data_IF_626625731670
#
_entry.id   IF_626625731670
#
_cell.length_a   1.000
_cell.length_b   1.000
_cell.length_c   1.000
_cell.angle_alpha   90.00
_cell.angle_beta   90.00
_cell.angle_gamma   90.00
#
_symmetry.space_group_name_H-M   'P 1'
#
loop_
_entity.id
_entity.type
_entity.pdbx_description
1 polymer ?
#
# COMPACT_ATOMS: atom_id res chain seq x y z
N UNK A 1 -3.09 38.01 -7.23
CA UNK A 1 -1.63 37.35 -7.31
C UNK A 1 -0.43 37.19 -5.74
N UNK A 2 -1.18 36.95 -4.93
CA UNK A 2 0.38 36.97 -3.98
C UNK A 2 0.44 35.77 -3.08
N UNK A 3 0.15 34.47 -3.41
CA UNK A 3 -0.10 33.25 -3.39
C UNK A 3 0.59 32.29 -3.03
N UNK A 4 2.07 32.68 -3.72
CA UNK A 4 3.13 31.79 -4.49
C UNK A 4 4.39 32.00 -3.28
N UNK A 5 4.57 33.07 -2.53
CA UNK A 5 5.40 33.43 -1.69
C UNK A 5 5.92 33.07 -0.36
N UNK A 6 4.69 32.83 0.14
CA UNK A 6 4.64 32.21 1.24
C UNK A 6 4.56 30.64 1.01
N UNK A 7 4.04 29.86 0.30
CA UNK A 7 4.29 28.19 0.16
C UNK A 7 5.75 28.15 -0.29
N UNK A 8 6.56 28.44 -0.66
CA UNK A 8 7.95 28.56 -0.83
C UNK A 8 8.96 28.81 0.18
N UNK A 9 8.48 29.75 1.50
CA UNK A 9 9.02 30.09 2.75
C UNK A 9 8.98 28.54 3.22
N UNK A 10 7.49 28.32 3.68
CA UNK A 10 6.90 27.21 4.47
C UNK A 10 7.67 26.03 3.49
N UNK A 11 7.93 25.88 2.23
CA UNK A 11 8.62 24.62 2.05
C UNK A 11 9.67 24.54 2.50
N UNK A 12 10.57 25.98 2.37
CA UNK A 12 12.26 24.96 2.65
C UNK A 12 12.13 25.35 4.55
N UNK A 13 11.52 26.19 5.19
CA UNK A 13 11.36 25.96 6.46
C UNK A 13 10.90 23.95 6.66
N UNK A 14 9.85 23.54 6.42
CA UNK A 14 9.14 22.17 6.39
C UNK A 14 10.68 21.39 5.71
N UNK A 15 10.88 21.45 4.80
CA UNK A 15 12.26 20.08 4.38
C UNK A 15 13.31 20.27 5.12
N UNK A 16 13.50 21.38 5.75
CA UNK A 16 14.60 21.55 7.04
C UNK A 16 14.33 21.18 8.24
N UNK A 17 13.01 21.46 8.71
CA UNK A 17 12.07 21.01 9.64
C UNK A 17 12.00 19.41 9.90
N UNK A 18 12.14 18.74 8.78
CA UNK A 18 11.64 17.30 8.44
C UNK A 18 12.93 16.61 8.73
N UNK A 19 14.01 17.27 7.77
CA UNK A 19 15.39 16.37 8.26
C UNK A 19 16.06 17.09 9.56
N UNK A 20 15.20 17.50 10.38
CA UNK A 20 15.66 17.79 11.84
C UNK A 20 15.21 16.95 12.70
N UNK A 21 14.11 16.22 12.42
CA UNK A 21 13.04 15.67 12.95
C UNK A 21 13.49 14.31 12.63
N UNK A 22 13.73 13.88 11.05
CA UNK A 22 14.38 12.40 11.04
C UNK A 22 15.22 12.39 11.57
N UNK A 23 16.23 13.01 11.71
CA UNK A 23 17.43 12.96 12.99
C UNK A 23 17.05 12.82 14.50
N UNK A 24 16.16 13.47 14.93
CA UNK A 24 15.58 13.06 15.97
C UNK A 24 14.50 11.80 16.55
N UNK A 25 13.80 11.84 15.41
CA UNK A 25 12.65 10.90 15.68
C UNK A 25 13.25 9.46 15.65
N UNK A 26 12.90 8.52 16.68
CA UNK A 26 13.06 7.21 16.74
C UNK A 26 12.02 6.58 15.78
N UNK A 27 12.46 5.90 14.78
CA UNK A 27 12.05 4.87 13.98
C UNK A 27 11.40 3.63 14.88
N UNK A 28 10.09 4.07 15.42
CA UNK A 28 9.45 3.22 16.15
C UNK A 28 7.90 2.91 15.72
N UNK A 29 7.71 1.36 15.70
CA UNK A 29 6.22 0.77 15.41
C UNK A 29 5.45 1.62 16.13
N UNK A 30 5.64 2.40 17.40
CA UNK A 30 4.50 3.36 18.53
C UNK A 30 5.31 4.30 18.86
N UNK A 31 4.33 5.38 18.16
CA UNK A 31 4.89 6.59 18.87
C UNK A 31 3.56 7.56 19.77
N UNK A 32 4.37 8.10 20.39
CA UNK A 32 3.22 9.28 21.04
C UNK A 32 3.27 10.49 21.31
N UNK A 33 2.60 11.12 20.55
CA UNK A 33 2.35 12.50 20.91
C UNK A 33 2.87 13.79 22.02
N UNK A 34 3.99 13.99 22.34
CA UNK A 34 4.35 14.43 23.35
C UNK A 34 4.84 16.28 23.09
N UNK A 35 4.84 17.28 24.07
CA UNK A 35 4.67 18.00 23.45
C UNK A 35 5.78 18.69 22.85
N UNK A 36 7.11 17.99 22.94
CA UNK A 36 8.07 18.32 21.77
C UNK A 36 8.23 18.22 20.79
N UNK A 37 6.93 17.24 20.36
CA UNK A 37 6.68 17.40 19.26
C UNK A 37 5.57 17.99 18.57
N UNK A 38 4.69 18.20 19.28
CA UNK A 38 3.79 19.13 18.72
C UNK A 38 3.71 20.43 18.54
N UNK A 39 3.39 20.81 17.47
CA UNK A 39 3.56 22.56 16.72
C UNK A 39 2.29 23.32 16.58
N UNK A 40 2.08 24.24 16.96
CA UNK A 40 1.41 25.29 17.12
C UNK A 40 0.99 26.64 16.21
N UNK A 41 0.18 26.67 15.60
CA UNK A 41 0.61 28.05 14.59
C UNK A 41 -0.65 28.48 13.86
N UNK A 42 -0.68 29.81 13.57
CA UNK A 42 -1.71 30.27 13.71
C UNK A 42 -2.42 30.17 11.91
N UNK A 43 -3.99 30.18 11.83
CA UNK A 43 -4.73 29.78 10.42
C UNK A 43 -4.84 31.27 9.68
N UNK A 44 -5.42 31.35 8.12
CA UNK A 44 -5.65 32.63 7.84
C UNK A 44 -6.36 33.25 8.36
N UNK A 45 -7.82 32.36 9.31
CA UNK A 45 -7.93 32.85 10.07
C UNK A 45 -7.48 33.44 11.53
N UNK A 46 -6.68 32.95 11.49
CA UNK A 46 -5.97 33.39 13.27
C UNK A 46 -5.28 34.40 12.80
N UNK A 47 -4.63 34.70 11.50
CA UNK A 47 -4.30 36.03 11.32
C UNK A 47 -5.01 37.11 10.95
N UNK A 48 -6.41 36.91 10.50
CA UNK A 48 -7.42 37.64 10.26
C UNK A 48 -8.07 38.04 11.89
N UNK A 49 -8.04 37.49 12.60
CA UNK A 49 -8.41 37.47 13.90
C UNK A 49 -7.68 38.58 14.81
N UNK A 50 -6.55 38.21 14.51
CA UNK A 50 -5.02 39.00 15.59
C UNK A 50 -5.45 40.68 14.91
N UNK A 51 -5.52 40.70 13.08
CA UNK A 51 -5.68 41.62 12.73
C UNK A 51 -6.86 42.37 13.62
N UNK A 52 -7.83 41.82 13.73
CA UNK A 52 -8.94 42.55 14.34
C UNK A 52 -8.82 43.03 15.55
N UNK A 53 -8.27 42.15 16.28
CA UNK A 53 -7.65 42.69 18.13
C UNK A 53 -6.71 43.90 17.58
N UNK A 54 -5.94 44.06 16.92
CA UNK A 54 -5.53 45.50 16.56
C UNK A 54 -5.98 46.51 16.09
N UNK A 55 -6.87 46.29 15.47
CA UNK A 55 -7.90 47.25 14.72
C UNK A 55 -9.11 47.59 16.43
N UNK A 56 -9.56 47.14 16.77
CA UNK A 56 -10.12 46.85 17.79
C UNK A 56 -9.13 47.61 19.18
N UNK A 57 -8.09 47.61 19.60
CA UNK A 57 -7.66 48.31 20.44
C UNK A 57 -7.31 49.53 19.90
N UNK A 58 -6.88 49.68 18.58
CA UNK A 58 -6.40 50.88 18.19
C UNK A 58 -7.52 52.00 18.20
N UNK A 59 -9.10 51.65 17.97
CA UNK A 59 -10.00 51.76 17.80
C UNK A 59 -10.53 52.51 19.70
N UNK A 60 -10.39 51.24 20.46
CA UNK A 60 -10.33 51.39 21.69
C UNK A 60 -9.83 52.98 22.39
N UNK A 61 -8.48 52.73 22.28
CA UNK A 61 -7.69 54.00 22.55
C UNK A 61 -8.24 55.33 21.73
N UNK A 62 -8.40 54.82 20.79
CA UNK A 62 -8.55 56.35 20.18
C UNK A 62 -9.90 57.16 20.40
N UNK A 63 -10.99 56.19 20.81
CA UNK A 63 -12.45 56.56 21.06
C UNK A 63 -12.63 56.18 22.56
N UNK A 64 -11.39 56.17 23.54
CA UNK A 64 -11.19 56.04 24.92
C UNK A 64 -13.11 55.35 25.36
N UNK A 65 -13.03 54.23 24.21
CA UNK A 65 -14.48 53.32 24.87
C UNK A 65 -14.38 52.24 25.50
N UNK A 66 -14.52 52.07 26.97
CA UNK A 66 -14.18 50.61 27.64
C UNK A 66 -15.03 49.70 27.00
N UNK A 67 -16.24 49.78 26.63
CA UNK A 67 -16.69 48.78 26.20
C UNK A 67 -15.97 47.82 24.99
N UNK A 68 -15.10 48.48 24.37
CA UNK A 68 -14.70 47.93 23.05
C UNK A 68 -13.40 47.17 23.60
N UNK A 69 -12.81 48.07 24.71
CA UNK A 69 -11.61 47.08 25.26
C UNK A 69 -12.03 45.90 26.29
N UNK A 70 -13.16 46.13 26.91
CA UNK A 70 -13.72 44.64 27.25
C UNK A 70 -14.29 43.23 26.36
N UNK A 71 -14.31 43.83 25.13
CA UNK A 71 -14.63 43.17 24.17
C UNK A 71 -13.47 42.56 23.67
N UNK A 72 -12.68 43.69 23.27
CA UNK A 72 -10.99 43.02 23.32
C UNK A 72 -10.20 42.27 23.44
N UNK A 73 -10.13 42.09 25.30
CA UNK A 73 -9.71 41.57 26.31
C UNK A 73 -10.19 40.51 26.08
N UNK A 74 -11.83 40.34 26.07
CA UNK A 74 -12.99 38.94 26.15
C UNK A 74 -11.53 37.93 24.40
N UNK A 75 -12.05 38.83 23.24
CA UNK A 75 -11.12 37.79 21.98
C UNK A 75 -10.02 37.38 22.07
N UNK A 76 -9.33 38.33 23.06
CA UNK A 76 -7.77 37.86 23.03
C UNK A 76 -8.20 36.75 23.95
N UNK A 77 -8.50 36.75 25.34
CA UNK A 77 -9.06 35.81 26.08
C UNK A 77 -9.32 33.87 25.54
N UNK A 78 -10.22 34.20 24.50
CA UNK A 78 -11.42 33.06 24.01
C UNK A 78 -9.91 32.43 23.21
N UNK A 79 -9.16 33.64 22.27
CA UNK A 79 -7.68 33.34 21.38
C UNK A 79 -7.02 32.30 22.18
N UNK A 80 -6.54 32.92 23.61
CA UNK A 80 -5.71 32.28 24.76
C UNK A 80 -5.86 30.65 24.60
N UNK A 81 -7.42 30.55 25.24
CA UNK A 81 -7.78 29.29 25.79
C UNK A 81 -8.26 28.38 23.87
N UNK A 82 -8.09 28.89 23.01
CA UNK A 82 -8.21 27.91 21.76
C UNK A 82 -7.00 27.17 21.56
N UNK A 83 -5.46 28.18 21.48
CA UNK A 83 -4.16 28.07 21.58
C UNK A 83 -4.17 26.85 22.31
N UNK A 84 -4.68 27.05 23.67
CA UNK A 84 -4.53 25.89 24.58
C UNK A 84 -5.06 24.37 24.86
N UNK A 85 -6.41 24.86 23.92
CA UNK A 85 -7.23 23.23 23.23
C UNK A 85 -7.26 23.02 22.48
N UNK A 86 -6.44 23.65 21.10
CA UNK A 86 -6.06 23.25 20.06
C UNK A 86 -4.57 22.20 20.44
N UNK A 87 -4.12 23.12 21.41
CA UNK A 87 -2.48 22.23 21.58
C UNK A 87 -2.62 21.08 22.46
N UNK A 88 -3.66 21.25 23.67
CA UNK A 88 -4.15 19.85 24.35
C UNK A 88 -4.78 18.48 23.55
N UNK A 89 -5.58 18.68 22.32
CA UNK A 89 -6.15 17.63 21.72
C UNK A 89 -5.37 17.47 20.47
N UNK A 90 -4.09 17.50 20.44
CA UNK A 90 -2.97 16.96 19.60
C UNK A 90 -1.92 15.98 20.70
N UNK A 91 -1.89 16.68 21.96
CA UNK A 91 -0.95 16.12 22.84
C UNK A 91 -1.22 14.74 23.44
N UNK A 92 -1.10 13.63 23.66
CA UNK A 92 -1.34 12.16 24.33
C UNK A 92 -1.33 10.88 23.45
N UNK A 93 -2.03 11.57 21.98
CA UNK A 93 -2.49 10.64 21.26
C UNK A 93 -1.51 9.81 20.91
N UNK A 94 -1.36 8.50 20.89
CA UNK A 94 -0.62 6.86 20.53
C UNK A 94 -1.14 6.59 19.60
N UNK A 95 0.43 6.52 18.71
CA UNK A 95 0.06 5.72 16.85
C UNK A 95 0.79 4.15 17.30
N UNK A 96 0.34 3.20 16.03
CA UNK A 96 0.79 2.47 16.00
C UNK A 96 0.73 1.69 14.91
N UNK A 97 1.35 1.92 13.97
CA UNK A 97 1.32 1.31 12.71
C UNK A 97 1.71 -0.48 12.44
N UNK A 98 0.37 -0.57 11.65
CA UNK A 98 0.67 -2.12 11.32
C UNK A 98 1.42 -2.14 9.73
N UNK A 99 1.12 -3.51 9.84
CA UNK A 99 1.68 -4.39 8.21
C UNK A 99 0.69 -3.75 6.81
N UNK A 100 1.36 -3.19 5.88
CA UNK A 100 0.20 -2.68 4.50
C UNK A 100 0.42 -3.99 4.34
N UNK A 101 -0.93 -4.31 3.30
CA UNK A 101 -1.28 -5.45 2.03
C UNK A 101 -0.86 -4.87 1.22
N UNK A 102 0.41 -5.63 0.21
CA UNK A 102 1.28 -5.29 -0.52
C UNK A 102 0.18 -5.60 -1.83
N UNK A 103 0.77 -4.69 -2.41
CA UNK A 103 0.08 -4.22 -3.77
C UNK A 103 0.79 -3.94 -5.12
N UNK A 104 -0.18 -3.86 -6.70
CA UNK A 104 0.57 -4.05 -7.91
C UNK A 104 0.45 -2.27 -8.12
N UNK A 105 1.89 -2.38 -8.93
CA UNK A 105 2.34 -1.30 -9.25
C UNK A 105 1.07 -0.68 -10.49
N UNK A 106 0.95 1.20 -9.79
CA UNK A 106 -0.19 1.54 -10.24
C UNK A 106 -1.25 1.20 -9.50
N UNK A 107 -1.94 0.60 -8.40
CA UNK A 107 -2.68 1.07 -7.30
C UNK A 107 -2.52 1.72 -6.25
N UNK A 108 -2.77 1.43 -5.01
CA UNK A 108 -2.56 2.59 -3.92
C UNK A 108 -2.79 1.94 -2.74
N UNK A 109 -1.89 1.63 -2.09
CA UNK A 109 -1.46 0.87 -0.78
C UNK A 109 -2.21 1.99 0.66
N UNK A 110 -2.84 0.84 0.76
CA UNK A 110 -3.08 1.77 2.37
C UNK A 110 -2.60 0.67 3.48
N UNK A 111 -2.16 1.90 4.36
CA UNK A 111 -1.38 1.56 5.51
C UNK A 111 -2.21 1.65 6.84
N UNK A 112 -2.34 1.01 7.51
CA UNK A 112 -3.94 0.70 8.77
C UNK A 112 -3.00 1.19 9.69
N UNK A 113 -3.12 2.49 10.32
CA UNK A 113 -2.68 3.04 11.21
C UNK A 113 -3.29 2.81 12.62
N UNK A 114 -3.49 2.45 13.69
CA UNK A 114 -4.25 2.33 15.16
C UNK A 114 -3.79 3.60 15.72
N UNK A 115 -5.00 4.28 16.00
CA UNK A 115 -4.70 5.56 17.01
C UNK A 115 -5.47 5.26 18.32
N UNK A 116 -4.82 4.92 19.51
CA UNK A 116 -5.37 5.10 20.80
C UNK A 116 -5.06 6.31 21.49
N UNK A 117 -5.85 6.89 22.46
CA UNK A 117 -6.01 8.42 23.70
C UNK A 117 -6.37 7.54 24.76
N UNK A 118 -5.81 8.26 25.61
CA UNK A 118 -6.15 7.99 27.07
C UNK A 118 -7.28 9.36 27.64
N UNK A 119 -7.67 10.07 26.75
CA UNK A 119 -8.61 11.15 26.90
C UNK A 119 -9.66 11.28 25.15
N UNK A 120 -10.43 12.19 25.60
CA UNK A 120 -11.31 12.41 24.05
C UNK A 120 -10.31 13.58 23.74
N UNK A 121 -9.93 13.26 21.90
CA UNK A 121 -9.40 13.98 21.10
C UNK A 121 -10.62 13.98 19.72
N UNK A 122 -10.66 15.16 19.40
CA UNK A 122 -11.76 15.37 18.24
C UNK A 122 -10.99 16.40 17.02
N UNK A 123 -11.73 15.79 15.49
CA UNK A 123 -11.12 16.47 14.82
C UNK A 123 -9.48 16.42 14.72
N UNK A 124 -9.14 15.20 14.42
CA UNK A 124 -7.31 14.55 14.32
C UNK A 124 -7.60 14.26 12.75
N UNK A 125 -6.49 15.15 11.91
CA UNK A 125 -6.62 14.78 10.53
C UNK A 125 -5.40 14.53 10.30
N UNK A 126 -5.22 12.87 9.60
CA UNK A 126 -4.07 11.88 9.70
C UNK A 126 -3.97 11.90 7.81
N UNK A 127 -2.85 11.68 7.42
CA UNK A 127 -2.37 11.36 6.14
C UNK A 127 -0.91 11.79 5.79
N UNK A 128 -0.57 11.05 4.81
CA UNK A 128 0.72 11.37 3.85
C UNK A 128 0.74 12.56 3.96
N UNK A 129 2.33 12.97 3.62
CA UNK A 129 2.53 14.65 3.30
C UNK A 129 1.71 15.80 1.85
N UNK A 130 1.24 14.86 1.39
CA UNK A 130 1.00 15.02 -0.16
C UNK A 130 -0.64 14.77 -0.17
N UNK A 131 -1.16 14.02 0.17
CA UNK A 131 -2.53 13.09 0.29
C UNK A 131 -3.29 13.76 0.98
N UNK A 132 -4.74 13.20 0.73
CA UNK A 132 -6.10 13.52 1.55
C UNK A 132 -5.93 13.26 3.13
N UNK A 133 -6.27 13.88 3.90
CA UNK A 133 -6.39 13.61 5.19
C UNK A 133 -7.21 13.42 5.49
N UNK A 134 -7.42 12.28 6.32
CA UNK A 134 -8.60 11.64 6.79
C UNK A 134 -9.02 12.27 8.20
N UNK A 135 -9.99 12.56 8.51
CA UNK A 135 -10.55 13.20 9.80
C UNK A 135 -11.32 12.54 10.80
N UNK A 136 -10.80 11.60 12.08
CA UNK A 136 -11.47 11.39 12.98
C UNK A 136 -11.94 11.85 14.51
N UNK A 137 -12.24 11.30 14.81
CA UNK A 137 -12.66 11.84 16.30
C UNK A 137 -12.05 10.32 17.25
N UNK A 138 -11.14 10.56 18.76
CA UNK A 138 -10.51 9.29 18.88
C UNK A 138 -11.23 9.48 20.41
N UNK A 139 -11.97 8.59 21.24
CA UNK A 139 -12.61 8.41 22.07
C UNK A 139 -11.88 7.82 23.16
N UNK A 140 -11.74 8.24 24.42
CA UNK A 140 -11.05 7.70 25.87
C UNK A 140 -11.05 6.44 25.56
N UNK A 141 -9.91 5.27 25.54
CA UNK A 141 -9.80 3.97 25.91
C UNK A 141 -10.19 3.47 24.73
N UNK A 142 -10.58 3.61 23.33
CA UNK A 142 -10.84 3.10 22.52
C UNK A 142 -9.70 3.30 21.25
N UNK A 143 -9.76 2.04 20.39
CA UNK A 143 -8.61 1.90 19.34
C UNK A 143 -9.64 2.27 18.24
N UNK A 144 -8.89 3.48 17.61
CA UNK A 144 -9.45 4.24 16.49
C UNK A 144 -8.69 3.31 14.93
N UNK A 145 -8.81 2.99 14.34
CA UNK A 145 -8.38 2.53 12.75
C UNK A 145 -8.06 3.87 11.50
N UNK A 146 -7.36 3.88 11.16
CA UNK A 146 -7.35 4.87 10.14
C UNK A 146 -6.12 4.25 9.04
N UNK A 147 -7.02 4.35 7.90
CA UNK A 147 -6.13 4.07 6.54
C UNK A 147 -5.46 4.87 5.49
N UNK A 148 -4.13 4.75 5.89
CA UNK A 148 -3.33 6.38 5.17
C UNK A 148 -3.46 5.59 3.94
N UNK A 149 -2.89 6.44 2.87
CA UNK A 149 -3.31 5.38 1.48
C UNK A 149 -2.22 6.28 0.84
N UNK A 150 -1.78 5.76 0.30
CA UNK A 150 0.14 5.88 -0.70
C UNK A 150 -0.26 5.23 -2.14
N UNK A 151 0.56 6.26 -3.23
CA UNK A 151 0.56 5.85 -4.46
C UNK A 151 1.25 4.63 -4.66
N UNK A 152 1.35 3.90 -5.31
CA UNK A 152 2.21 2.69 -5.66
C UNK A 152 2.52 3.10 -6.41
N UNK A 153 3.77 3.42 -7.29
CA UNK A 153 4.32 4.31 -8.27
C UNK A 153 5.12 3.59 -9.00
N UNK A 154 6.02 2.60 -8.12
CA UNK A 154 7.02 1.78 -8.61
C UNK A 154 7.12 0.59 -7.78
N UNK A 155 7.80 -0.73 -8.63
CA UNK A 155 8.13 -2.35 -7.50
C UNK A 155 9.23 -1.66 -6.51
N UNK A 156 8.71 -2.57 -5.90
CA UNK A 156 10.01 -2.97 -4.94
C UNK A 156 9.38 -2.31 -3.29
N UNK A 157 10.65 -2.48 -3.18
CA UNK A 157 9.80 -2.72 -0.92
C UNK A 157 10.15 -0.97 -0.75
N UNK A 158 9.25 -0.43 -0.12
CA UNK A 158 9.21 1.30 0.23
C UNK A 158 9.05 1.19 1.73
N UNK A 159 9.66 2.48 2.10
CA UNK A 159 9.16 2.79 3.21
C UNK A 159 8.17 3.97 3.42
N UNK A 160 7.44 3.52 4.67
CA UNK A 160 6.49 4.51 4.95
C UNK A 160 6.95 6.05 4.89
N UNK A 161 7.21 6.93 4.29
CA UNK A 161 6.97 8.34 4.34
C UNK A 161 6.55 8.87 5.39
N UNK A 162 7.13 10.74 5.83
CA UNK A 162 6.05 10.93 6.89
C UNK A 162 4.60 10.53 7.26
N UNK A 163 4.14 11.06 8.35
CA UNK A 163 2.47 10.93 8.28
C UNK A 163 2.41 12.36 8.96
N UNK A 164 1.49 13.05 8.22
CA UNK A 164 0.93 14.24 9.60
C UNK A 164 -0.43 14.00 10.39
N UNK A 165 -0.02 14.30 11.20
CA UNK A 165 -0.81 14.69 12.18
C UNK A 165 -1.34 15.93 12.44
N UNK A 166 -2.64 16.48 12.57
CA UNK A 166 -2.97 17.80 12.98
C UNK A 166 -4.14 17.88 12.93
N UNK A 167 -4.76 18.81 13.69
CA UNK A 167 -5.90 19.04 14.21
C UNK A 167 -6.34 21.08 14.42
N UNK A 168 -7.48 21.41 13.84
CA UNK A 168 -8.01 22.89 13.81
C UNK A 168 -9.39 23.19 14.71
N UNK A 169 -9.44 22.01 15.79
CA UNK A 169 -10.52 22.05 16.84
C UNK A 169 -9.91 22.78 17.72
N UNK A 170 -10.93 23.77 18.66
CA UNK A 170 -11.94 23.58 18.51
C UNK A 170 -12.46 24.96 17.20
N UNK A 171 -11.75 25.76 17.21
CA UNK A 171 -12.49 27.06 16.64
C UNK A 171 -11.97 27.58 14.81
N UNK A 172 -10.70 26.20 15.03
CA UNK A 172 -10.25 26.76 13.34
C UNK A 172 -9.16 27.56 12.87
N UNK A 173 -8.73 29.06 14.22
CA UNK A 173 -8.34 30.04 14.10
C UNK A 173 -6.77 29.63 14.22
N UNK A 174 -6.18 28.37 14.87
CA UNK A 174 -4.94 28.07 15.27
C UNK A 174 -4.73 26.12 14.50
N UNK A 175 -4.15 26.01 14.59
CA UNK A 175 -3.81 25.13 13.79
C UNK A 175 -2.37 23.96 14.38
N UNK A 176 -2.90 22.92 15.20
CA UNK A 176 -1.97 22.51 15.94
C UNK A 176 -1.20 21.19 14.79
N UNK A 177 -0.17 20.53 15.20
CA UNK A 177 -0.05 19.28 13.87
C UNK A 177 1.78 18.42 14.91
N UNK A 178 2.13 17.83 14.08
CA UNK A 178 3.36 16.94 14.26
C UNK A 178 3.11 15.60 13.05
N UNK A 179 4.39 15.88 12.86
CA UNK A 179 4.69 14.98 11.75
C UNK A 179 5.44 13.65 12.65
N UNK A 180 4.84 12.06 11.92
CA UNK A 180 5.11 10.87 12.82
C UNK A 180 6.20 10.02 11.10
N UNK A 181 7.15 9.42 11.52
CA UNK A 181 8.17 8.74 11.55
C UNK A 181 7.90 7.01 11.80
N UNK A 182 7.10 6.56 11.06
CA UNK A 182 6.89 5.18 11.25
C UNK A 182 8.13 4.12 10.79
N UNK A 183 9.01 3.18 11.67
CA UNK A 183 9.70 2.04 10.52
C UNK A 183 8.74 0.56 9.93
N UNK A 184 8.17 1.16 9.09
CA UNK A 184 7.24 0.02 8.35
C UNK A 184 7.41 0.17 6.69
N UNK A 185 7.65 -0.67 6.31
CA UNK A 185 7.81 -0.99 4.96
C UNK A 185 6.10 -1.78 4.45
N UNK A 186 6.44 -1.24 2.83
CA UNK A 186 5.11 -2.19 2.03
C UNK A 186 5.62 -2.33 0.68
N UNK A 187 5.50 -3.48 0.44
CA UNK A 187 5.94 -4.01 -0.86
C UNK A 187 4.88 -3.75 -1.89
N UNK A 188 5.52 -3.25 -3.31
CA UNK A 188 5.08 -3.32 -4.51
C UNK A 188 5.58 -4.29 -5.35
N UNK A 189 4.40 -5.09 -6.09
CA UNK A 189 4.91 -5.95 -7.31
C UNK A 189 4.82 -5.16 -8.29
N UNK A 190 5.42 -5.54 -9.18
CA UNK A 190 5.57 -5.81 -10.66
C UNK A 190 3.72 -5.69 -11.09
N UNK A 191 3.29 -4.82 -11.85
CA UNK A 191 2.45 -4.49 -12.70
C UNK A 191 2.15 -5.94 -13.71
N UNK A 192 1.18 -6.84 -13.39
CA UNK A 192 1.19 -7.94 -14.29
C UNK A 192 0.55 -7.30 -16.20
N UNK A 193 1.56 -7.97 -17.01
CA UNK A 193 1.20 -7.79 -18.53
C UNK A 193 1.30 -8.82 -18.97
N UNK A 194 0.40 -9.15 -19.69
CA UNK A 194 0.37 -10.38 -20.48
C UNK A 194 1.36 -10.05 -21.50
N UNK A 195 2.47 -11.14 -21.91
CA UNK A 195 3.50 -11.18 -22.75
C UNK A 195 2.72 -11.33 -24.36
N UNK A 196 3.09 -10.50 -24.90
CA UNK A 196 3.16 -11.05 -26.60
C UNK A 196 3.26 -12.43 -26.99
N UNK A 197 1.95 -13.05 -27.88
CA UNK A 197 1.72 -14.77 -28.29
C UNK A 197 2.88 -15.24 -29.00
N UNK A 198 3.60 -14.14 -29.68
CA UNK A 198 4.91 -14.46 -30.78
C UNK A 198 6.43 -14.53 -29.40
N UNK A 199 6.35 -14.68 -28.61
CA UNK A 199 7.57 -14.75 -27.73
C UNK A 199 7.93 -15.89 -26.92
N UNK A 200 6.87 -16.78 -27.01
CA UNK A 200 6.33 -18.53 -26.56
C UNK A 200 7.09 -19.56 -28.27
N UNK A 201 7.51 -18.97 -28.86
CA UNK A 201 7.60 -19.39 -29.99
C UNK A 201 9.39 -19.41 -30.38
N UNK A 202 10.17 -18.88 -29.78
CA UNK A 202 11.45 -18.72 -30.65
C UNK A 202 12.28 -18.88 -29.34
N UNK A 203 12.32 -19.66 -28.54
CA UNK A 203 13.65 -20.28 -27.49
C UNK A 203 14.43 -21.30 -28.45
N UNK A 204 15.12 -21.61 -29.15
CA UNK A 204 16.10 -22.26 -29.29
C UNK A 204 15.95 -24.03 -28.71
N UNK A 205 15.14 -25.01 -28.94
CA UNK A 205 15.18 -26.51 -29.35
C UNK A 205 16.45 -26.89 -27.99
N UNK A 206 15.42 -26.68 -26.65
CA UNK A 206 15.58 -27.91 -25.65
C UNK A 206 15.19 -27.73 -24.23
N UNK A 207 13.84 -26.95 -24.32
CA UNK A 207 13.55 -26.42 -23.13
C UNK A 207 11.70 -27.13 -23.19
N UNK A 208 11.20 -27.60 -22.64
CA UNK A 208 10.00 -27.74 -22.93
C UNK A 208 8.95 -26.45 -22.32
N UNK A 209 9.08 -25.92 -23.39
CA UNK A 209 8.12 -24.39 -23.34
C UNK A 209 6.90 -24.33 -24.23
N UNK A 210 6.81 -25.20 -25.03
CA UNK A 210 5.89 -24.89 -26.13
C UNK A 210 4.54 -26.29 -26.25
N UNK A 211 4.24 -26.88 -24.89
CA UNK A 211 3.11 -27.52 -25.19
C UNK A 211 2.39 -27.51 -23.68
N UNK A 212 2.31 -26.84 -22.82
CA UNK A 212 1.73 -26.16 -22.10
C UNK A 212 0.45 -25.46 -21.73
N UNK A 213 0.63 -24.73 -22.80
CA UNK A 213 -0.18 -23.56 -22.80
C UNK A 213 -1.01 -24.04 -24.41
N UNK A 214 -1.92 -25.54 -24.16
CA UNK A 214 -3.17 -26.02 -24.97
C UNK A 214 -4.42 -26.41 -24.18
N UNK A 215 -5.12 -24.98 -24.11
CA UNK A 215 -6.65 -25.52 -23.38
C UNK A 215 -7.23 -26.81 -23.96
N UNK A 216 -7.00 -28.04 -22.76
CA UNK A 216 -8.30 -28.78 -22.50
C UNK A 216 -8.44 -29.46 -24.26
N UNK A 217 -7.14 -30.40 -24.62
CA UNK A 217 -7.45 -31.64 -25.31
C UNK A 217 -7.14 -32.42 -24.39
N UNK A 218 -7.92 -33.33 -23.98
CA UNK A 218 -8.35 -34.83 -23.58
C UNK A 218 -7.62 -35.93 -24.99
N UNK A 219 -6.34 -36.05 -25.08
CA UNK A 219 -6.01 -36.49 -26.14
C UNK A 219 -5.20 -38.25 -25.83
N UNK A 220 -6.58 -38.85 -27.05
CA UNK A 220 -7.06 -40.17 -26.72
C UNK A 220 -5.61 -40.94 -27.22
N UNK A 221 -5.22 -41.64 -25.79
CA UNK A 221 -3.45 -42.23 -26.11
C UNK A 221 -3.42 -43.89 -26.58
N UNK A 222 -4.62 -44.26 -26.43
CA UNK A 222 -4.75 -46.06 -27.07
C UNK A 222 -5.92 -46.75 -26.59
N UNK A 223 -5.82 -47.89 -26.87
CA UNK A 223 -6.25 -49.52 -26.67
C UNK A 223 -6.03 -50.23 -26.05
N UNK A 224 -5.79 -50.62 -24.61
CA UNK A 224 -4.74 -51.69 -24.06
C UNK A 224 -5.92 -52.77 -23.83
N UNK A 225 -5.65 -53.95 -23.83
CA UNK A 225 -6.47 -55.40 -23.61
C UNK A 225 -7.22 -55.47 -22.39
N UNK A 226 -7.80 -55.80 -21.87
CA UNK A 226 -8.85 -55.51 -20.54
C UNK A 226 -7.97 -56.48 -19.43
N UNK A 227 -7.74 -55.66 -18.32
CA UNK A 227 -6.87 -57.08 -17.22
C UNK A 227 -8.26 -56.84 -16.01
N UNK A 228 -8.35 -58.26 -15.36
CA UNK A 228 -9.71 -58.02 -13.97
C UNK A 228 -9.16 -56.86 -13.29
N UNK A 229 -9.71 -56.38 -13.11
CA UNK A 229 -9.85 -55.42 -12.26
C UNK A 229 -9.88 -53.72 -12.80
N UNK A 230 -10.02 -53.63 -13.99
CA UNK A 230 -10.58 -52.64 -14.34
C UNK A 230 -12.13 -52.01 -14.06
N UNK A 231 -12.01 -50.55 -14.10
CA UNK A 231 -13.60 -50.03 -14.31
C UNK A 231 -14.06 -50.17 -15.12
N UNK A 232 -15.82 -50.72 -15.03
CA UNK A 232 -16.82 -50.90 -16.40
C UNK A 232 -17.08 -50.08 -17.12
N UNK A 233 -16.95 -48.14 -16.36
CA UNK A 233 -17.03 -47.26 -17.39
C UNK A 233 -16.25 -47.11 -18.81
N UNK A 234 -14.63 -47.67 -17.83
CA UNK A 234 -13.33 -47.23 -19.19
C UNK A 234 -13.87 -48.27 -20.29
N UNK A 235 -14.62 -49.34 -20.44
CA UNK A 235 -14.26 -50.22 -21.41
C UNK A 235 -14.77 -49.47 -23.03
N UNK A 236 -13.96 -49.89 -24.06
CA UNK A 236 -14.57 -49.45 -25.05
C UNK A 236 -15.47 -49.88 -25.67
N UNK A 237 -16.34 -50.07 -25.78
CA UNK A 237 -17.66 -50.91 -26.20
C UNK A 237 -17.04 -51.49 -27.73
N UNK A 238 -17.31 -50.11 -28.78
CA UNK A 238 -17.13 -50.20 -30.19
C UNK A 238 -16.20 -51.26 -30.58
N UNK A 239 -15.00 -51.50 -30.01
CA UNK A 239 -14.12 -52.21 -30.29
C UNK A 239 -14.03 -53.87 -29.97
N UNK A 240 -15.43 -54.29 -28.65
CA UNK A 240 -16.10 -55.57 -28.58
C UNK A 240 -16.28 -56.01 -29.40
N UNK A 241 -17.81 -55.12 -29.54
CA UNK A 241 -18.51 -55.67 -31.12
C UNK A 241 -17.95 -55.91 -32.29
N UNK A 242 -16.77 -55.98 -32.54
CA UNK A 242 -15.73 -55.76 -33.62
C UNK A 242 -15.28 -57.32 -33.65
N UNK A 243 -15.28 -58.10 -32.25
CA UNK A 243 -14.52 -59.22 -32.59
C UNK A 243 -13.06 -59.42 -31.87
N UNK A 244 -12.80 -57.97 -31.37
CA UNK A 244 -11.17 -57.80 -30.82
C UNK A 244 -10.97 -57.83 -29.29
N UNK A 245 -11.89 -58.41 -28.77
CA UNK A 245 -11.67 -58.34 -27.17
C UNK A 245 -12.13 -57.26 -26.37
N UNK A 246 -11.83 -57.22 -24.81
CA UNK A 246 -12.33 -56.62 -24.17
C UNK A 246 -11.49 -55.42 -24.47
N UNK A 247 -11.33 -54.24 -24.95
CA UNK A 247 -10.12 -53.18 -24.65
C UNK A 247 -10.89 -51.90 -23.72
N UNK A 248 -9.85 -51.50 -23.08
CA UNK A 248 -10.44 -50.50 -21.78
C UNK A 248 -9.54 -49.18 -22.34
N UNK A 249 -10.05 -47.99 -22.24
CA UNK A 249 -9.66 -46.66 -22.49
C UNK A 249 -8.46 -46.35 -21.51
N UNK A 250 -7.23 -46.13 -21.64
CA UNK A 250 -5.90 -46.06 -21.07
C UNK A 250 -6.32 -44.56 -21.05
N UNK A 251 -6.40 -43.21 -19.95
CA UNK A 251 -6.25 -42.01 -19.75
C UNK A 251 -4.75 -41.84 -18.73
N UNK A 252 -4.21 -41.41 -19.89
CA UNK A 252 -3.08 -40.75 -19.34
C UNK A 252 -3.53 -39.70 -18.30
N UNK A 253 -3.25 -39.75 -16.97
CA UNK A 253 -3.54 -38.57 -16.20
C UNK A 253 -2.08 -37.83 -16.38
N UNK A 254 -1.92 -36.78 -17.04
CA UNK A 254 -1.28 -36.20 -17.23
C UNK A 254 -0.84 -35.28 -15.81
N UNK A 255 0.12 -35.63 -14.95
CA UNK A 255 0.82 -34.95 -14.34
C UNK A 255 1.25 -33.55 -15.08
N UNK A 256 0.39 -32.58 -14.67
CA UNK A 256 0.80 -31.51 -15.21
C UNK A 256 2.49 -31.05 -14.78
N UNK A 257 3.42 -31.18 -15.20
CA UNK A 257 4.87 -30.67 -14.76
C UNK A 257 4.80 -29.10 -14.38
N UNK A 258 5.50 -29.48 -13.30
CA UNK A 258 5.58 -27.85 -12.61
C UNK A 258 6.22 -26.71 -13.69
N UNK A 259 5.37 -25.70 -13.91
CA UNK A 259 5.77 -24.97 -14.63
C UNK A 259 6.86 -23.63 -13.77
N UNK A 260 8.33 -24.39 -14.07
CA UNK A 260 9.21 -23.05 -13.91
C UNK A 260 9.04 -21.77 -14.76
N UNK A 261 8.99 -20.64 -14.36
CA UNK A 261 9.94 -19.51 -14.91
C UNK A 261 10.99 -19.05 -15.17
N UNK A 262 11.47 -18.96 -16.06
CA UNK A 262 13.08 -18.60 -16.36
C UNK A 262 12.75 -17.01 -16.30
N UNK A 263 13.75 -16.64 -15.87
CA UNK A 263 14.45 -14.91 -16.27
C UNK A 263 14.88 -14.85 -17.84
N UNK A 264 15.95 -15.74 -17.45
CA UNK A 264 16.81 -15.74 -18.49
C UNK A 264 16.03 -16.04 -20.35
N UNK A 265 15.02 -16.73 -19.86
CA UNK A 265 14.28 -16.77 -21.13
C UNK A 265 13.56 -15.78 -22.14
N UNK A 266 13.64 -14.86 -21.51
CA UNK A 266 13.13 -13.51 -22.13
C UNK A 266 14.39 -12.29 -23.08
N UNK A 267 14.74 -13.36 -23.54
CA UNK A 267 16.05 -12.02 -24.49
C UNK A 267 15.94 -10.84 -25.15
N UNK A 268 16.19 -9.95 -24.99
CA UNK A 268 16.04 -8.38 -25.40
C UNK A 268 15.04 -7.62 -25.13
N UNK A 269 14.21 -8.14 -24.22
CA UNK A 269 13.12 -7.33 -23.29
C UNK A 269 14.01 -6.28 -22.22
N UNK A 270 13.14 -5.16 -21.75
CA UNK A 270 13.72 -4.54 -20.66
C UNK A 270 13.66 -5.12 -19.47
N UNK A 271 14.06 -5.16 -18.36
CA UNK A 271 14.20 -5.45 -16.67
C UNK A 271 12.84 -5.45 -16.45
N UNK A 272 11.61 -4.41 -16.60
CA UNK A 272 11.33 -4.07 -15.99
C UNK A 272 9.79 -4.99 -16.56
N UNK A 273 9.51 -5.09 -18.16
CA UNK A 273 8.59 -5.66 -18.76
C UNK A 273 8.68 -7.26 -18.25
N UNK A 274 9.90 -7.29 -18.07
CA UNK A 274 10.34 -8.97 -17.90
C UNK A 274 9.96 -9.51 -16.86
N UNK A 275 9.51 -9.09 -15.83
CA UNK A 275 9.68 -8.78 -14.78
C UNK A 275 7.84 -8.58 -14.58
N UNK A 276 7.58 -7.81 -15.50
CA UNK A 276 5.75 -7.74 -15.56
C UNK A 276 4.92 -8.46 -15.98
N UNK A 277 5.88 -9.41 -17.00
CA UNK A 277 4.67 -10.43 -17.74
C UNK A 277 5.49 -11.74 -16.84
N UNK A 278 6.61 -11.84 -15.98
CA UNK A 278 7.18 -13.24 -15.16
C UNK A 278 5.40 -13.18 -14.46
N UNK A 279 5.48 -11.51 -13.72
CA UNK A 279 4.51 -11.45 -12.55
C UNK A 279 2.73 -12.11 -13.41
N UNK A 280 2.41 -11.96 -14.66
CA UNK A 280 1.70 -12.28 -15.15
C UNK A 280 1.25 -13.58 -15.06
N UNK A 281 2.12 -14.08 -15.55
CA UNK A 281 2.59 -15.93 -16.00
C UNK A 281 2.14 -16.67 -14.10
N UNK A 282 2.94 -16.32 -13.48
CA UNK A 282 2.82 -16.45 -11.93
C UNK A 282 1.42 -16.40 -11.63
N UNK A 283 0.26 -15.37 -11.74
CA UNK A 283 -0.68 -15.22 -11.24
C UNK A 283 -1.49 -16.00 -12.36
N UNK A 284 -1.47 -16.60 -13.18
CA UNK A 284 -2.51 -17.46 -14.21
C UNK A 284 -2.24 -18.85 -13.70
N UNK A 285 -0.67 -19.26 -13.86
CA UNK A 285 -0.28 -20.71 -13.41
C UNK A 285 -0.80 -20.94 -11.93
N UNK A 286 -1.02 -19.76 -10.83
CA UNK A 286 -2.00 -19.74 -9.44
C UNK A 286 -3.22 -20.08 -10.20
N UNK A 287 -4.09 -19.07 -11.07
CA UNK A 287 -5.65 -19.16 -11.51
C UNK A 287 -5.60 -20.37 -11.46
N UNK A 288 -5.19 -21.21 -12.68
CA UNK A 288 -4.95 -22.73 -13.06
C UNK A 288 -4.52 -23.81 -12.13
N UNK A 289 -4.00 -23.44 -10.82
CA UNK A 289 -4.25 -24.89 -9.37
C UNK A 289 -3.01 -25.62 -10.02
N UNK A 290 -1.86 -25.48 -10.90
CA UNK A 290 -0.88 -25.98 -11.23
C UNK A 290 0.16 -25.52 -10.48
N UNK A 291 1.64 -26.69 -10.12
CA UNK A 291 2.84 -26.20 -9.34
C UNK A 291 3.60 -25.29 -10.09
N UNK A 292 3.80 -23.97 -9.98
CA UNK A 292 4.64 -23.09 -10.22
C UNK A 292 6.11 -22.72 -9.51
N UNK A 293 7.33 -22.33 -10.13
CA UNK A 293 8.51 -22.37 -9.79
C UNK A 293 9.08 -20.87 -10.41
N UNK A 294 9.70 -20.41 -9.69
CA UNK A 294 10.86 -19.21 -10.15
C UNK A 294 12.01 -19.36 -10.41
N UNK A 295 12.60 -18.56 -11.95
CA UNK A 295 14.28 -18.83 -11.62
C UNK A 295 14.82 -17.60 -11.94
N UNK A 296 15.00 -16.64 -10.60
CA UNK A 296 15.49 -15.45 -11.06
C UNK A 296 17.09 -15.41 -10.92
N UNK A 297 17.96 -14.55 -11.80
CA UNK A 297 19.76 -14.71 -11.35
C UNK A 297 20.10 -14.77 -10.16
N UNK A 298 19.34 -14.42 -9.39
CA UNK A 298 19.75 -14.03 -7.68
C UNK A 298 19.01 -15.38 -6.94
N UNK A 299 18.00 -15.78 -7.37
CA UNK A 299 17.56 -16.34 -5.94
C UNK A 299 16.34 -17.62 -7.21
N UNK A 300 16.77 -18.72 -6.71
CA UNK A 300 15.61 -19.95 -7.47
C UNK A 300 14.27 -20.52 -6.55
N UNK A 301 12.78 -20.46 -6.99
CA UNK A 301 12.18 -20.97 -5.81
C UNK A 301 11.63 -22.05 -6.80
N UNK A 302 11.78 -22.87 -5.95
CA UNK A 302 11.39 -24.15 -6.27
C UNK A 302 9.83 -24.14 -6.81
N UNK A 303 9.20 -25.43 -7.26
CA UNK A 303 7.48 -25.45 -7.86
C UNK A 303 6.79 -26.01 -6.49
N UNK A 304 6.05 -25.21 -5.92
CA UNK A 304 5.31 -25.17 -5.28
C UNK A 304 3.75 -24.77 -5.63
N UNK A 305 2.94 -25.06 -4.34
CA UNK A 305 1.47 -24.97 -4.55
C UNK A 305 0.81 -23.78 -3.17
N UNK A 306 0.01 -22.89 -3.75
CA UNK A 306 -0.89 -22.02 -2.52
C UNK A 306 -0.29 -20.86 -2.67
N UNK A 307 -1.35 -20.08 -1.71
CA UNK A 307 -1.20 -18.54 -2.16
C UNK A 307 0.09 -18.13 -0.98
N UNK A 308 0.90 -18.60 0.01
CA UNK A 308 1.72 -18.25 0.40
C UNK A 308 3.12 -18.65 -0.68
N UNK A 309 3.34 -19.47 -1.38
CA UNK A 309 3.89 -19.37 -2.40
C UNK A 309 4.24 -18.07 -3.34
N UNK A 310 2.94 -18.05 -3.90
CA UNK A 310 2.98 -16.91 -5.03
C UNK A 310 3.20 -15.66 -4.08
N UNK A 311 2.90 -15.63 -3.34
CA UNK A 311 3.16 -14.11 -2.33
C UNK A 311 4.89 -14.16 -2.30
N UNK A 312 5.09 -14.97 -1.67
CA UNK A 312 7.07 -14.94 -1.73
C UNK A 312 7.57 -15.00 -3.16
N UNK A 313 7.05 -16.03 -4.34
CA UNK A 313 7.54 -15.50 -5.79
C UNK A 313 7.22 -13.95 -6.47
N UNK A 314 6.22 -13.71 -5.91
CA UNK A 314 5.97 -11.78 -5.95
C UNK A 314 6.69 -11.03 -5.48
N UNK A 315 7.44 -11.67 -4.10
CA UNK A 315 7.99 -10.45 -3.14
C UNK A 315 9.42 -10.73 -4.07
N UNK A 316 9.86 -11.83 -4.36
CA UNK A 316 11.12 -12.28 -4.65
C UNK A 316 11.16 -11.12 -6.49
N UNK A 317 10.08 -11.34 -6.87
CA UNK A 317 10.37 -9.98 -7.71
C UNK A 317 9.89 -9.07 -7.63
N UNK A 318 9.20 -8.15 -6.82
CA UNK A 318 9.66 -7.00 -6.10
C UNK A 318 10.95 -6.71 -5.63
N UNK A 319 11.82 -7.54 -4.86
CA UNK A 319 13.04 -7.21 -4.51
C UNK A 319 14.23 -7.28 -5.21
N UNK A 320 14.08 -7.71 -6.68
CA UNK A 320 14.50 -7.94 -7.59
C UNK A 320 15.36 -6.85 -8.43
N UNK A 321 16.52 -6.44 -8.04
CA UNK A 321 17.02 -5.27 -8.60
C UNK A 321 18.40 -5.60 -9.44
N UNK A 322 17.56 -5.26 -11.20
CA UNK A 322 18.74 -5.65 -12.18
C UNK A 322 19.81 -4.64 -12.18
#
# INVERSE_FOLDING_TARGET
>A
MPARWLSSLRLGIRAKLERWQRSRAPLAKSLQLSQRNTYVFPTRYGFMLLLTIILMGIGATNYQNNLVFIATFTVIAIGIVAILLTFNNLVGLKFSVHNAEPVFCGQTVRVPISVTADKEHLSISIGAEQEVLHTIDVAPMAEQRVDVVVPALKRGVHSLKAVRCQTLFPLGFVQAWSWLFFDSQYVVYPKPVAPDTEWLGNGDSNGQYSDSFKPGVEEFYGLRSYKRGDLMSRIHWKSFAQGKGLQTKEFVDYLTEPDVFDYDAFVGIDVETRLSQLCYLLLNAHEEGNAFGIKLPNKYLAPDKGESHLHNCLLALAEFEG
#
